data_IF_618285599637
#
_entry.id   IF_618285599637
#
_cell.length_a   1.000
_cell.length_b   1.000
_cell.length_c   1.000
_cell.angle_alpha   90.00
_cell.angle_beta   90.00
_cell.angle_gamma   90.00
#
_symmetry.space_group_name_H-M   'P 1'
#
loop_
_entity.id
_entity.type
_entity.pdbx_description
1 polymer ?
#
# COMPACT_ATOMS: atom_id res chain seq x y z
N UNK A 1 -16.37 16.88 10.55
CA UNK A 1 -17.33 16.89 9.04
C UNK A 1 -18.14 15.37 9.18
N UNK A 2 -18.99 15.39 8.71
CA UNK A 2 -19.94 13.87 8.45
C UNK A 2 -19.19 13.38 7.14
N UNK A 3 -18.77 12.64 7.04
CA UNK A 3 -18.06 11.66 5.75
C UNK A 3 -19.23 10.77 4.96
N UNK A 4 -18.95 10.56 3.88
CA UNK A 4 -20.19 9.16 3.05
C UNK A 4 -18.67 8.55 2.27
N UNK A 5 -19.05 7.47 2.68
CA UNK A 5 -18.24 6.10 1.82
C UNK A 5 -18.38 6.50 0.35
N UNK A 6 -17.57 6.81 -0.53
CA UNK A 6 -17.40 6.23 -1.66
C UNK A 6 -16.88 5.03 -2.41
N UNK A 7 -16.40 4.45 -2.23
CA UNK A 7 -15.83 3.18 -2.49
C UNK A 7 -14.51 2.88 -1.07
N UNK A 8 -13.80 1.57 -1.14
CA UNK A 8 -12.91 1.24 -0.63
C UNK A 8 -11.95 0.08 -1.32
N UNK A 9 -10.91 -0.06 -1.41
CA UNK A 9 -9.68 -1.28 -1.79
C UNK A 9 -9.50 -2.12 -0.56
N UNK A 10 -10.03 -3.52 -0.19
CA UNK A 10 -9.35 -4.13 0.69
C UNK A 10 -8.10 -4.87 0.45
N UNK A 11 -7.93 -4.67 -0.32
CA UNK A 11 -6.24 -5.27 -1.09
C UNK A 11 -4.88 -4.25 -0.74
N UNK A 12 -5.76 -3.06 -0.54
CA UNK A 12 -4.55 -2.16 0.02
C UNK A 12 -5.22 -1.46 0.93
N UNK A 13 -5.92 -1.52 1.47
CA UNK A 13 -6.40 -1.25 2.87
C UNK A 13 -6.41 0.05 2.89
N UNK A 14 -7.27 0.62 1.37
CA UNK A 14 -7.46 2.13 1.54
C UNK A 14 -9.13 2.56 1.08
N UNK A 15 -9.39 3.27 1.70
CA UNK A 15 -10.93 4.14 1.51
C UNK A 15 -10.73 5.26 1.13
N UNK A 16 -12.24 5.77 0.60
CA UNK A 16 -12.25 6.87 -0.25
C UNK A 16 -13.75 7.47 0.76
N UNK A 17 -13.65 8.65 1.44
CA UNK A 17 -14.63 9.56 1.51
C UNK A 17 -14.72 10.64 1.18
N UNK A 18 -15.83 11.14 1.13
CA UNK A 18 -16.69 12.29 0.87
C UNK A 18 -17.18 13.47 1.62
N UNK A 19 -16.59 14.27 2.07
CA UNK A 19 -16.66 15.14 2.97
C UNK A 19 -17.07 16.44 2.60
N UNK A 20 -18.48 17.16 2.50
CA UNK A 20 -18.88 18.65 2.78
C UNK A 20 -17.81 19.62 3.63
N UNK A 21 -16.80 20.43 2.85
CA UNK A 21 -16.76 21.44 4.15
C UNK A 21 -16.36 22.74 3.39
N UNK A 22 -16.65 24.21 4.08
CA UNK A 22 -15.90 25.04 3.18
C UNK A 22 -14.60 25.15 3.66
N UNK A 23 -13.01 25.64 2.83
CA UNK A 23 -11.99 26.18 3.27
C UNK A 23 -11.04 24.95 2.97
N UNK A 24 -11.46 24.28 2.99
CA UNK A 24 -10.53 22.20 2.76
C UNK A 24 -9.34 22.85 1.77
N UNK A 25 -8.07 22.44 2.45
CA UNK A 25 -7.05 22.82 2.01
C UNK A 25 -6.55 21.13 1.28
N UNK A 26 -6.71 21.04 -0.10
CA UNK A 26 -5.87 19.84 -0.23
C UNK A 26 -4.47 20.00 0.31
N UNK A 27 -3.79 18.56 -0.10
CA UNK A 27 -1.82 18.05 0.49
C UNK A 27 -1.48 17.83 -0.93
N UNK A 28 -0.52 18.10 -1.11
CA UNK A 28 0.04 18.19 -2.38
C UNK A 28 1.12 16.31 -2.29
N UNK A 29 0.52 15.45 -3.56
CA UNK A 29 1.49 14.60 -3.23
C UNK A 29 2.66 14.83 -4.23
N UNK A 30 3.47 14.25 -3.73
CA UNK A 30 5.27 14.03 -3.87
C UNK A 30 4.97 12.85 -5.07
N UNK A 31 6.00 13.55 -5.81
CA UNK A 31 6.12 12.14 -7.06
C UNK A 31 7.14 11.17 -5.95
N UNK A 32 7.15 9.71 -5.84
CA UNK A 32 7.10 8.55 -5.43
C UNK A 32 8.63 8.25 -5.69
N UNK A 33 9.00 8.50 -7.01
CA UNK A 33 9.78 8.16 -7.43
C UNK A 33 11.58 8.84 -7.25
N UNK A 34 11.39 10.00 -6.51
CA UNK A 34 12.50 10.60 -6.19
C UNK A 34 12.32 10.57 -4.73
N UNK A 35 11.96 9.70 -4.43
CA UNK A 35 12.04 9.39 -2.79
C UNK A 35 13.66 7.97 -2.67
N UNK A 36 14.43 8.59 -1.37
CA UNK A 36 15.53 7.62 -1.27
C UNK A 36 15.21 7.17 -0.03
N UNK A 37 16.09 6.31 0.25
CA UNK A 37 16.56 5.73 1.40
C UNK A 37 17.14 6.78 2.05
N UNK A 38 17.11 6.89 3.77
CA UNK A 38 17.71 7.96 4.18
C UNK A 38 17.04 9.20 4.25
N UNK A 39 15.92 9.93 3.49
CA UNK A 39 14.95 11.11 3.53
C UNK A 39 14.60 11.07 4.54
N UNK A 40 14.95 12.28 5.08
CA UNK A 40 13.54 12.89 6.29
C UNK A 40 11.78 12.68 5.91
N UNK A 41 11.63 12.30 6.82
CA UNK A 41 10.08 11.81 6.82
C UNK A 41 9.32 11.84 7.93
N UNK A 42 8.35 13.13 7.79
CA UNK A 42 6.91 13.32 9.81
C UNK A 42 5.64 12.45 9.57
N UNK A 43 5.76 11.52 10.33
CA UNK A 43 4.24 10.78 10.63
C UNK A 43 3.20 11.44 11.18
N UNK A 44 2.14 12.00 10.56
CA UNK A 44 1.24 13.15 11.35
C UNK A 44 -0.09 12.04 11.15
N UNK A 45 -0.51 11.46 12.98
CA UNK A 45 -1.56 11.03 13.33
C UNK A 45 -2.11 11.22 14.40
N UNK A 46 -3.06 10.16 14.76
CA UNK A 46 -4.00 10.87 16.03
C UNK A 46 -3.58 9.12 16.82
N UNK A 47 -2.46 8.95 17.45
CA UNK A 47 -2.21 7.77 18.25
C UNK A 47 -2.76 7.95 19.28
N UNK A 48 -3.70 6.56 19.61
CA UNK A 48 -3.99 6.52 20.86
C UNK A 48 -5.44 7.28 21.35
N UNK A 49 -5.90 8.27 20.38
CA UNK A 49 -6.85 8.87 20.30
C UNK A 49 -6.54 10.26 21.21
N UNK A 50 -5.24 10.79 21.81
CA UNK A 50 -4.99 11.94 22.73
C UNK A 50 -4.54 13.20 21.31
N UNK A 51 -4.89 13.16 20.55
CA UNK A 51 -4.81 14.64 19.45
C UNK A 51 -3.94 14.45 18.24
N UNK A 52 -3.51 15.08 17.61
CA UNK A 52 -2.74 15.39 16.88
C UNK A 52 -1.22 15.10 16.88
N UNK A 53 -1.14 14.42 16.34
CA UNK A 53 0.93 14.22 16.95
C UNK A 53 1.77 13.96 15.52
N UNK A 54 2.74 14.94 15.88
CA UNK A 54 4.40 14.42 15.02
C UNK A 54 5.23 13.60 15.37
N UNK A 55 5.55 12.52 14.88
CA UNK A 55 7.11 11.82 14.72
C UNK A 55 7.71 12.21 13.91
N UNK A 56 9.15 12.42 13.95
CA UNK A 56 10.44 12.66 12.75
C UNK A 56 11.07 11.12 12.90
N UNK A 57 11.34 10.75 11.85
CA UNK A 57 11.79 9.34 11.15
C UNK A 57 12.57 9.73 9.71
N UNK A 58 13.23 8.76 9.25
CA UNK A 58 13.44 8.42 7.93
C UNK A 58 12.80 7.59 7.09
N UNK A 59 12.85 7.81 5.71
CA UNK A 59 12.67 6.46 4.62
C UNK A 59 13.48 4.79 4.95
N UNK A 60 13.17 4.05 5.57
CA UNK A 60 13.94 2.91 6.15
C UNK A 60 14.13 2.34 4.61
N UNK A 61 13.25 1.91 3.96
CA UNK A 61 12.99 1.09 2.62
C UNK A 61 11.82 2.05 1.36
N UNK A 62 11.96 1.37 0.30
CA UNK A 62 11.35 1.19 -0.54
C UNK A 62 10.80 -0.25 -1.33
N UNK A 63 9.44 -0.72 -1.95
CA UNK A 63 8.99 -1.78 -2.46
C UNK A 63 8.88 -3.19 -1.76
N UNK A 64 8.41 -2.81 -0.37
CA UNK A 64 7.86 -3.98 0.36
C UNK A 64 6.61 -3.98 -0.21
N UNK A 65 6.49 -5.70 -0.31
CA UNK A 65 5.07 -6.35 -0.67
C UNK A 65 4.37 -7.45 0.45
N UNK A 66 5.49 -7.90 1.16
CA UNK A 66 4.96 -8.74 2.02
C UNK A 66 4.33 -10.36 1.61
N UNK A 67 4.46 -10.53 -0.11
CA UNK A 67 3.77 -11.36 -0.53
C UNK A 67 2.48 -11.05 -1.37
N UNK A 68 2.11 -9.55 -0.92
CA UNK A 68 0.57 -9.66 -1.77
C UNK A 68 1.41 -8.28 -3.23
N UNK A 69 1.17 -8.64 -4.45
CA UNK A 69 2.12 -8.39 -5.03
C UNK A 69 1.16 -6.55 -5.60
N UNK A 70 0.19 -6.42 -4.89
CA UNK A 70 -0.86 -5.48 -4.92
C UNK A 70 0.07 -4.48 -4.07
N UNK A 71 0.74 -4.87 -3.05
CA UNK A 71 1.24 -3.87 -1.67
C UNK A 71 2.95 -3.39 -2.46
N UNK A 72 2.96 -2.26 -2.90
CA UNK A 72 4.48 -1.73 -3.10
C UNK A 72 4.43 -0.47 -1.58
N UNK A 73 5.28 -0.77 -0.65
CA UNK A 73 4.77 -0.32 0.43
C UNK A 73 6.12 0.59 1.00
N UNK A 74 6.67 1.65 1.42
CA UNK A 74 7.36 2.27 2.01
C UNK A 74 7.28 1.97 3.64
N UNK A 75 8.56 2.11 3.78
CA UNK A 75 9.25 1.71 5.37
C UNK A 75 10.01 2.91 5.89
N UNK A 76 9.37 3.54 7.24
CA UNK A 76 9.83 4.33 7.93
C UNK A 76 10.30 4.02 9.27
N UNK A 77 10.68 4.55 10.27
CA UNK A 77 11.78 4.23 11.17
C UNK A 77 10.29 5.91 12.20
N UNK A 78 10.01 6.61 11.21
CA UNK A 78 9.06 7.37 12.29
C UNK A 78 8.29 6.70 12.91
N UNK A 79 7.97 7.14 14.34
CA UNK A 79 6.61 6.65 15.80
C UNK A 79 5.56 6.52 14.87
N UNK A 80 5.04 5.38 14.30
CA UNK A 80 3.41 5.05 14.14
C UNK A 80 3.41 3.82 15.01
N UNK A 81 2.04 4.18 15.38
CA UNK A 81 1.43 3.62 17.00
C UNK A 81 -0.46 3.56 16.43
N UNK A 82 -0.52 2.76 17.49
CA UNK A 82 -2.47 2.44 16.97
C UNK A 82 -2.83 3.34 17.36
N UNK A 83 -4.05 3.62 15.98
CA UNK A 83 -4.80 5.14 15.91
C UNK A 83 -4.03 5.78 14.89
N UNK A 84 -2.97 5.95 14.57
CA UNK A 84 -1.90 6.81 13.51
C UNK A 84 -2.33 6.25 12.10
N UNK A 85 -2.77 4.91 11.77
CA UNK A 85 -3.43 4.03 10.76
C UNK A 85 -4.10 5.47 9.93
N UNK A 86 -3.78 5.57 8.52
CA UNK A 86 -4.58 6.16 7.73
C UNK A 86 -4.30 8.17 7.53
N UNK A 87 -3.60 8.00 8.39
CA UNK A 87 -1.84 9.39 8.86
C UNK A 87 -1.15 9.57 7.89
N UNK A 88 -0.87 10.92 7.76
CA UNK A 88 -0.03 11.48 6.51
C UNK A 88 1.18 11.15 6.75
N UNK A 89 1.87 10.67 5.99
CA UNK A 89 3.89 10.58 6.07
C UNK A 89 3.96 11.57 4.82
N UNK A 90 5.12 12.70 5.49
CA UNK A 90 5.03 13.87 4.33
C UNK A 90 6.63 13.55 4.25
N UNK A 91 6.75 14.38 3.26
CA UNK A 91 8.11 14.91 3.47
C UNK A 91 9.05 16.34 3.82
N UNK A 92 9.81 16.92 3.66
CA UNK A 92 10.26 18.30 4.50
C UNK A 92 9.54 19.53 3.70
N UNK A 93 9.36 19.01 2.50
CA UNK A 93 8.55 20.57 1.76
C UNK A 93 6.91 20.53 2.39
N UNK A 94 6.53 19.34 3.05
CA UNK A 94 4.88 18.89 3.27
C UNK A 94 3.92 18.66 2.51
N UNK A 95 4.58 17.50 1.85
CA UNK A 95 4.12 16.93 0.34
C UNK A 95 3.82 15.68 0.91
N UNK A 96 2.71 14.67 0.77
CA UNK A 96 2.38 13.56 0.53
C UNK A 96 3.00 12.48 0.23
N UNK A 97 4.03 11.54 0.74
CA UNK A 97 4.63 10.86 0.58
C UNK A 97 4.39 9.41 0.77
N UNK A 98 2.88 9.53 1.47
CA UNK A 98 2.19 8.02 1.74
C UNK A 98 1.09 8.48 2.74
N UNK A 99 0.02 7.40 2.90
CA UNK A 99 -0.57 6.89 4.17
C UNK A 99 0.12 6.10 5.03
N UNK A 100 -0.07 6.34 6.50
CA UNK A 100 0.27 4.93 7.36
C UNK A 100 -0.38 3.88 7.15
N UNK A 101 0.14 2.74 7.35
CA UNK A 101 -1.28 1.40 7.14
C UNK A 101 -0.63 0.22 8.22
N UNK A 102 0.44 -0.11 8.50
CA UNK A 102 0.96 -1.10 9.64
C UNK A 102 1.77 -0.92 10.02
N UNK A 103 2.39 -1.30 11.18
CA UNK A 103 3.46 -1.33 12.12
C UNK A 103 3.53 -3.23 12.11
N UNK A 104 5.02 -2.98 12.13
CA UNK A 104 5.81 -4.56 12.57
C UNK A 104 6.13 -3.89 14.00
N UNK A 105 5.42 -5.06 15.04
CA UNK A 105 5.59 -4.72 16.47
C UNK A 105 5.74 -6.15 17.36
N UNK A 106 6.38 -6.26 18.07
CA UNK A 106 6.19 -7.64 19.39
C UNK A 106 5.50 -6.84 20.34
N UNK A 107 5.45 -5.25 20.72
CA UNK A 107 5.09 -4.69 21.77
C UNK A 107 3.71 -4.44 21.54
N UNK A 108 2.90 -4.25 20.04
CA UNK A 108 1.87 -3.09 19.90
C UNK A 108 2.30 -2.20 19.43
N UNK A 109 3.15 -1.54 20.14
CA UNK A 109 3.81 -0.09 20.30
C UNK A 109 4.81 0.07 18.92
N UNK A 110 5.03 1.46 18.51
CA UNK A 110 6.25 1.74 17.16
C UNK A 110 7.51 0.78 18.27
N UNK A 111 8.07 -0.14 17.47
CA UNK A 111 9.40 -0.59 17.54
C UNK A 111 10.44 -0.28 16.48
N UNK A 112 9.43 0.91 15.75
CA UNK A 112 11.25 1.53 14.54
C UNK A 112 10.90 1.03 13.02
N UNK A 113 9.45 0.48 13.00
CA UNK A 113 9.38 -0.30 11.76
C UNK A 113 7.94 0.23 11.61
N UNK A 114 7.50 1.17 10.70
CA UNK A 114 6.32 1.62 10.61
C UNK A 114 6.57 1.16 8.70
N UNK A 115 5.14 1.13 8.27
CA UNK A 115 4.62 0.74 6.83
C UNK A 115 3.52 2.21 6.32
N UNK A 116 3.50 2.61 5.12
CA UNK A 116 2.87 3.03 4.45
C UNK A 116 2.72 3.28 2.91
N UNK A 117 1.62 2.89 2.77
CA UNK A 117 1.16 3.04 1.13
C UNK A 117 1.77 3.98 0.39
N UNK A 118 2.20 3.97 -0.52
CA UNK A 118 3.01 5.15 -1.37
C UNK A 118 1.79 6.09 -2.01
N UNK A 119 2.40 7.48 -1.89
CA UNK A 119 1.73 8.22 -2.28
C UNK A 119 0.84 8.25 -4.08
N UNK A 120 1.67 7.72 -4.94
CA UNK A 120 1.49 7.39 -6.33
C UNK A 120 0.34 5.97 -5.98
N UNK A 121 0.62 5.08 -5.28
CA UNK A 121 -0.51 4.27 -5.08
C UNK A 121 -1.84 4.73 -4.80
N UNK A 122 -1.45 5.76 -3.32
CA UNK A 122 -3.09 6.02 -2.90
C UNK A 122 -3.61 7.42 -4.18
N UNK A 123 -3.25 7.88 -5.12
CA UNK A 123 -3.50 8.49 -5.70
C UNK A 123 -4.11 7.51 -7.17
N UNK A 124 -4.06 6.61 -7.39
CA UNK A 124 -3.80 5.70 -8.38
C UNK A 124 -5.31 5.10 -8.26
N UNK A 125 -5.18 4.24 -6.85
CA UNK A 125 -6.84 3.43 -6.53
C UNK A 125 -7.83 4.83 -6.13
N UNK A 126 -7.77 5.72 -5.06
CA UNK A 126 -8.10 6.74 -5.22
C UNK A 126 -9.39 7.60 -6.65
N UNK A 127 -8.20 7.57 -7.65
CA UNK A 127 -9.02 8.08 -8.64
C UNK A 127 -9.63 6.78 -9.72
N UNK A 128 -9.41 5.54 -8.94
CA UNK A 128 -10.84 4.58 -10.04
C UNK A 128 -11.68 4.40 -8.60
N UNK A 129 -11.54 4.45 -7.62
CA UNK A 129 -12.72 3.89 -6.38
C UNK A 129 -13.33 5.62 -6.76
N UNK A 130 -13.13 7.01 -7.43
CA UNK A 130 -13.71 7.96 -7.91
C UNK A 130 -14.56 7.83 -8.96
N UNK A 131 -13.73 7.10 -9.63
CA UNK A 131 -14.25 7.35 -11.08
C UNK A 131 -15.58 6.09 -11.15
N UNK A 132 -14.87 5.09 -10.54
CA UNK A 132 -15.55 3.94 -10.87
C UNK A 132 -16.65 3.08 -9.67
N UNK A 133 -16.27 3.33 -8.74
CA UNK A 133 -16.85 3.57 -6.93
C UNK A 133 -15.81 1.83 -6.71
N UNK A 134 -15.00 1.30 -7.68
CA UNK A 134 -14.27 0.09 -7.16
C UNK A 134 -12.91 0.24 -7.70
N UNK A 135 -12.01 -0.46 -7.48
CA UNK A 135 -11.03 -0.77 -8.32
C UNK A 135 -10.76 -2.24 -8.83
N UNK A 136 -10.61 -2.22 -10.81
CA UNK A 136 -10.45 -2.85 -11.53
C UNK A 136 -9.25 -4.01 -11.22
N UNK A 137 -9.29 -4.54 -11.10
CA UNK A 137 -7.61 -6.17 -11.41
C UNK A 137 -7.68 -7.43 -11.64
N UNK A 138 -6.81 -7.34 -12.78
CA UNK A 138 -6.69 -8.27 -13.72
C UNK A 138 -6.46 -9.15 -12.97
N UNK A 139 -7.56 -10.62 -12.46
CA UNK A 139 -7.49 -12.05 -11.82
C UNK A 139 -6.98 -12.79 -13.04
N UNK A 140 -5.92 -13.74 -12.86
CA UNK A 140 -5.09 -14.62 -13.52
C UNK A 140 -5.94 -15.86 -12.94
N UNK A 141 -6.44 -16.38 -12.00
CA UNK A 141 -6.42 -17.21 -10.74
C UNK A 141 -5.76 -17.41 -9.82
N UNK A 142 -5.82 -18.73 -8.78
CA UNK A 142 -5.38 -18.44 -7.65
C UNK A 142 -3.63 -19.56 -8.21
N UNK A 143 -2.94 -19.17 -8.13
CA UNK A 143 -1.33 -19.48 -8.52
C UNK A 143 -0.61 -19.62 -7.50
N UNK A 144 0.28 -20.60 -7.15
CA UNK A 144 1.77 -20.51 -6.81
C UNK A 144 2.48 -20.67 -7.24
N UNK A 145 3.72 -19.64 -6.51
CA UNK A 145 5.47 -19.55 -7.50
C UNK A 145 5.84 -19.94 -6.54
N UNK A 146 6.85 -20.51 -7.19
CA UNK A 146 8.36 -20.82 -6.82
C UNK A 146 9.65 -19.69 -7.79
N UNK A 147 10.03 -18.99 -7.11
CA UNK A 147 11.60 -18.84 -7.38
C UNK A 147 12.37 -20.02 -7.24
N UNK A 148 13.24 -20.42 -7.95
CA UNK A 148 14.27 -21.48 -8.62
C UNK A 148 15.16 -20.82 -9.77
N UNK A 149 15.87 -21.86 -10.67
CA UNK A 149 17.06 -21.78 -11.29
C UNK A 149 16.95 -23.15 -12.57
N UNK A 150 16.35 -22.43 -13.81
CA UNK A 150 16.59 -23.47 -15.15
C UNK A 150 18.00 -23.75 -15.65
N UNK A 151 17.73 -24.48 -16.07
CA UNK A 151 19.44 -25.31 -16.80
C UNK A 151 19.13 -25.04 -18.35
N UNK A 152 19.42 -23.78 -18.92
CA UNK A 152 19.46 -23.52 -20.37
C UNK A 152 20.45 -23.60 -21.16
N UNK A 153 20.92 -24.56 -21.55
CA UNK A 153 22.26 -24.78 -22.83
C UNK A 153 23.44 -24.61 -21.61
N UNK A 154 23.35 -25.70 -20.34
CA UNK A 154 24.42 -25.46 -19.05
C UNK A 154 24.60 -24.73 -18.63
N UNK A 155 23.63 -23.06 -18.64
CA UNK A 155 23.66 -22.00 -18.19
C UNK A 155 22.59 -22.18 -16.47
N UNK A 156 23.02 -21.38 -15.43
CA UNK A 156 21.88 -21.65 -14.53
C UNK A 156 21.25 -20.16 -14.42
N UNK A 157 20.01 -20.18 -15.14
CA UNK A 157 19.13 -18.93 -15.38
C UNK A 157 18.35 -19.21 -14.61
N UNK A 158 17.47 -17.72 -13.79
CA UNK A 158 17.09 -17.64 -12.69
C UNK A 158 15.57 -17.31 -13.04
N UNK A 159 14.31 -18.26 -12.64
CA UNK A 159 13.09 -18.55 -13.24
C UNK A 159 12.18 -18.58 -12.43
N UNK A 160 10.88 -18.39 -12.93
CA UNK A 160 9.62 -18.57 -11.78
C UNK A 160 8.69 -19.60 -12.22
N UNK A 161 9.34 -21.11 -11.77
CA UNK A 161 7.80 -21.45 -11.95
C UNK A 161 6.40 -21.01 -11.42
N UNK A 162 5.21 -21.13 -12.26
CA UNK A 162 4.08 -20.81 -11.78
C UNK A 162 3.34 -22.37 -11.37
N UNK A 163 2.80 -22.82 -10.56
CA UNK A 163 1.96 -23.71 -10.79
C UNK A 163 0.09 -22.89 -10.09
N UNK A 164 -0.60 -23.44 -10.77
CA UNK A 164 -2.00 -23.24 -10.83
C UNK A 164 -2.40 -23.98 -9.58
N UNK A 165 -3.29 -23.72 -9.13
CA UNK A 165 -3.72 -24.16 -8.06
C UNK A 165 -5.33 -24.84 -8.41
N UNK A 166 -5.22 -25.93 -8.41
CA UNK A 166 -6.42 -27.08 -9.23
C UNK A 166 -7.96 -26.18 -7.79
N UNK A 167 -8.42 -25.61 -8.82
CA UNK A 167 -9.64 -25.27 -7.82
C UNK A 167 -10.74 -26.36 -7.13
N UNK A 168 -11.09 -26.48 -6.52
CA UNK A 168 -12.18 -27.29 -6.16
C UNK A 168 -12.95 -27.84 -7.02
N UNK A 169 -13.64 -28.98 -7.42
CA UNK A 169 -14.69 -28.93 -8.83
C UNK A 169 -16.01 -28.48 -8.63
N UNK A 170 -15.88 -27.70 -7.69
CA UNK A 170 -17.08 -27.07 -7.81
C UNK A 170 -17.40 -25.36 -8.14
N UNK A 171 -16.11 -24.68 -8.74
CA UNK A 171 -15.91 -23.33 -8.94
C UNK A 171 -16.69 -23.54 -10.53
N UNK A 172 -17.37 -22.20 -11.11
CA UNK A 172 -18.02 -21.68 -12.22
C UNK A 172 -17.29 -21.37 -12.93
N UNK A 173 -16.45 -21.68 -14.47
CA UNK A 173 -15.87 -21.72 -15.06
C UNK A 173 -16.43 -20.20 -15.29
N UNK A 174 -15.37 -19.08 -15.35
CA UNK A 174 -15.75 -17.53 -15.83
C UNK A 174 -15.04 -17.76 -17.07
N UNK A 175 -15.83 -17.47 -18.06
CA UNK A 175 -15.91 -17.73 -19.43
C UNK A 175 -15.33 -15.70 -19.45
N UNK A 176 -13.78 -16.59 -19.94
CA UNK A 176 -13.16 -15.18 -20.16
C UNK A 176 -11.91 -14.85 -19.75
N UNK A 177 -10.95 -16.19 -19.72
CA UNK A 177 -10.07 -15.93 -19.18
C UNK A 177 -8.64 -15.53 -20.27
N UNK A 178 -7.83 -15.21 -20.27
CA UNK A 178 -6.65 -14.82 -21.11
C UNK A 178 -5.68 -15.52 -21.42
N UNK A 179 -5.66 -16.67 -21.48
CA UNK A 179 -5.54 -17.70 -21.99
C UNK A 179 -5.81 -19.11 -22.77
N UNK A 180 -6.98 -18.34 -24.24
CA UNK A 180 -7.10 -19.30 -25.30
C UNK A 180 -6.10 -18.94 -25.94
#
# INVERSE_FOLDING_TARGET
YTANLIGFDEYADLAVLKVNGDNLRPIIFSATDDLKVGDPVYAIGNPFNLGISVSKGILSATGRNFGNPYLDIIQTDAAINLGSSGGAIINEAGELIGLSTLIASGSGGSDGVGFALPSSRVLSIANEIIKYGDVSRAWIGDFSFRRSFFNLNGERVPAIFVFQNQLPLSSQTIDGGLLD
#
